data_IF_023393394933
#
_entry.id   IF_023393394933
#
_cell.length_a   1.000
_cell.length_b   1.000
_cell.length_c   1.000
_cell.angle_alpha   90.00
_cell.angle_beta   90.00
_cell.angle_gamma   90.00
#
_symmetry.space_group_name_H-M   'P 1'
#
loop_
_entity.id
_entity.type
_entity.pdbx_description
1 polymer ?
#
# COMPACT_ATOMS: atom_id res chain seq x y z
N UNK A 1 -11.70 -8.23 26.32
CA UNK A 1 -11.81 -7.15 25.63
C UNK A 1 -10.49 -6.12 25.65
N UNK A 2 -10.60 -6.12 24.76
CA UNK A 2 -10.65 -5.51 23.50
C UNK A 2 -10.11 -6.83 22.31
N UNK A 3 -10.99 -6.71 21.01
CA UNK A 3 -10.58 -7.79 19.93
C UNK A 3 -11.21 -6.89 18.57
N UNK A 4 -10.96 -7.61 17.56
CA UNK A 4 -11.43 -6.96 16.10
C UNK A 4 -11.56 -7.99 14.65
N UNK A 5 -12.40 -7.63 14.35
CA UNK A 5 -12.59 -8.28 12.75
C UNK A 5 -12.35 -7.97 12.01
N UNK A 6 -11.85 -8.13 10.51
CA UNK A 6 -11.12 -7.25 9.60
C UNK A 6 -11.62 -7.79 8.46
N UNK A 7 -11.97 -7.14 7.58
CA UNK A 7 -12.44 -7.62 6.39
C UNK A 7 -12.08 -6.77 5.11
N UNK A 8 -11.82 -7.54 3.64
CA UNK A 8 -11.38 -6.95 2.50
C UNK A 8 -12.26 -7.48 1.94
N UNK A 9 -13.41 -6.76 1.33
CA UNK A 9 -14.75 -7.09 0.21
C UNK A 9 -14.98 -6.05 -0.81
N UNK A 10 -15.65 -6.55 -1.81
CA UNK A 10 -16.43 -5.79 -2.79
C UNK A 10 -18.15 -5.19 -1.93
N UNK A 11 -18.06 -3.76 -2.17
CA UNK A 11 -18.82 -3.41 -1.79
C UNK A 11 -19.60 -2.19 -3.00
N UNK A 12 -21.25 -2.34 -2.84
CA UNK A 12 -21.93 -2.44 -3.98
C UNK A 12 -22.61 -0.91 -3.67
N UNK A 13 -22.50 0.51 -4.43
CA UNK A 13 -23.56 1.09 -4.26
C UNK A 13 -24.14 2.03 -5.43
N UNK A 14 -25.96 1.34 -5.69
CA UNK A 14 -26.49 2.36 -6.76
C UNK A 14 -26.46 3.87 -7.13
N UNK A 15 -25.06 4.31 -7.46
CA UNK A 15 -25.06 5.64 -7.39
C UNK A 15 -25.26 5.82 -9.03
N UNK A 16 -25.88 6.75 -8.85
CA UNK A 16 -26.93 7.32 -10.14
C UNK A 16 -26.20 8.15 -11.29
N UNK A 17 -24.69 8.49 -10.62
CA UNK A 17 -24.21 9.16 -11.79
C UNK A 17 -22.94 9.11 -11.37
N UNK A 18 -22.27 7.96 -12.20
CA UNK A 18 -20.56 7.70 -11.94
C UNK A 18 -19.93 8.89 -12.52
N UNK A 19 -19.07 9.44 -11.74
CA UNK A 19 -17.85 10.52 -12.37
C UNK A 19 -16.67 10.52 -11.45
N UNK A 20 -15.83 11.11 -11.94
CA UNK A 20 -14.68 11.96 -11.06
C UNK A 20 -13.71 10.12 -11.19
N UNK A 21 -14.00 9.44 -12.16
CA UNK A 21 -13.11 7.65 -12.21
C UNK A 21 -13.28 7.08 -11.11
N UNK A 22 -12.65 6.83 -10.01
CA UNK A 22 -12.63 6.10 -9.18
C UNK A 22 -13.20 6.73 -7.79
N UNK A 23 -13.76 7.72 -7.91
CA UNK A 23 -14.46 8.25 -6.87
C UNK A 23 -16.08 8.07 -6.36
N UNK A 24 -16.74 8.19 -7.26
CA UNK A 24 -18.30 7.41 -7.61
C UNK A 24 -18.50 6.07 -8.13
N UNK A 25 -18.21 5.27 -7.81
CA UNK A 25 -18.17 3.75 -8.14
C UNK A 25 -19.65 2.85 -7.74
N UNK A 26 -19.98 2.11 -8.62
CA UNK A 26 -20.87 1.22 -8.43
C UNK A 26 -20.64 -0.14 -7.76
N UNK A 27 -19.65 -0.42 -8.17
CA UNK A 27 -18.58 -1.53 -7.23
C UNK A 27 -17.59 -0.66 -6.63
N UNK A 28 -16.74 -1.07 -5.45
CA UNK A 28 -15.67 -0.70 -4.53
C UNK A 28 -15.23 -1.85 -3.99
N UNK A 29 -13.67 -1.76 -3.50
CA UNK A 29 -13.56 -2.22 -3.08
C UNK A 29 -12.86 -1.64 -1.11
N UNK A 30 -13.60 -2.20 0.00
CA UNK A 30 -13.00 -1.80 1.22
C UNK A 30 -12.34 -2.67 2.19
N UNK A 31 -11.43 -2.12 2.79
CA UNK A 31 -10.92 -2.94 3.94
C UNK A 31 -11.40 -2.09 5.39
N UNK A 32 -11.81 -3.05 5.99
CA UNK A 32 -12.80 -2.30 7.19
C UNK A 32 -12.59 -3.59 8.32
N UNK A 33 -12.28 -3.00 9.56
CA UNK A 33 -11.94 -3.66 10.84
C UNK A 33 -13.06 -3.30 11.57
N UNK A 34 -13.84 -4.05 12.28
CA UNK A 34 -14.70 -3.82 13.42
C UNK A 34 -14.31 -4.32 14.92
N UNK A 35 -13.65 -3.05 15.34
CA UNK A 35 -12.84 -3.72 17.03
C UNK A 35 -14.09 -3.27 18.01
N UNK A 36 -13.85 -4.33 18.60
CA UNK A 36 -14.76 -4.56 19.79
C UNK A 36 -14.07 -4.02 20.90
N UNK A 37 -14.77 -3.27 21.51
CA UNK A 37 -14.11 -2.31 23.14
C UNK A 37 -15.56 -2.41 24.10
N UNK A 38 -15.04 -2.15 25.67
CA UNK A 38 -15.31 -1.92 26.30
C UNK A 38 -16.24 -0.50 26.65
N UNK A 39 -17.11 -0.35 27.01
CA UNK A 39 -18.07 0.93 26.93
C UNK A 39 -16.84 2.14 27.63
N UNK A 40 -16.56 1.68 28.41
CA UNK A 40 -15.22 2.43 29.50
C UNK A 40 -13.92 3.34 28.88
N UNK A 41 -13.43 2.22 27.89
CA UNK A 41 -12.35 1.95 27.22
C UNK A 41 -12.18 2.81 25.37
N UNK A 42 -13.66 3.07 25.40
CA UNK A 42 -13.49 3.46 23.67
C UNK A 42 -12.58 4.62 23.37
N UNK A 43 -12.52 5.82 24.37
CA UNK A 43 -11.65 7.14 24.14
C UNK A 43 -10.53 6.61 23.20
N UNK A 44 -9.45 5.23 24.39
CA UNK A 44 -8.36 5.30 24.70
C UNK A 44 -8.29 4.27 23.09
N UNK A 45 -9.03 3.46 22.81
CA UNK A 45 -9.25 2.97 21.81
C UNK A 45 -9.36 3.84 20.36
N UNK A 46 -10.05 4.30 20.99
CA UNK A 46 -10.20 5.51 19.31
C UNK A 46 -9.21 6.40 18.74
N UNK A 47 -8.22 7.10 19.94
CA UNK A 47 -6.94 7.81 19.74
C UNK A 47 -5.84 6.40 19.41
N UNK A 48 -5.89 5.25 19.72
CA UNK A 48 -4.94 4.42 19.43
C UNK A 48 -5.40 4.20 17.90
N UNK A 49 -6.19 3.77 17.28
CA UNK A 49 -6.82 3.71 16.64
C UNK A 49 -6.42 5.04 14.99
N UNK A 50 -6.86 5.92 15.51
CA UNK A 50 -6.62 7.46 15.07
C UNK A 50 -4.74 7.50 14.59
N UNK A 51 -4.02 7.08 15.37
CA UNK A 51 -2.53 7.40 15.33
C UNK A 51 -2.45 5.90 14.57
N UNK A 52 -2.90 4.73 14.40
CA UNK A 52 -2.80 3.60 13.18
C UNK A 52 -3.04 4.20 12.08
N UNK A 53 -3.98 4.89 11.83
CA UNK A 53 -4.55 4.95 10.35
C UNK A 53 -3.52 6.09 10.22
N UNK A 54 -2.58 7.24 10.66
CA UNK A 54 -1.33 8.11 10.35
C UNK A 54 -0.09 7.09 9.79
N UNK A 55 0.00 6.09 10.64
CA UNK A 55 0.84 5.06 10.78
C UNK A 55 0.59 4.37 9.23
N UNK A 56 0.00 3.83 9.01
CA UNK A 56 -1.06 3.26 8.13
C UNK A 56 -0.21 3.84 6.55
N UNK A 57 -0.96 5.25 6.53
CA UNK A 57 -0.45 6.22 5.39
C UNK A 57 0.92 6.70 5.16
N UNK A 58 2.11 6.25 6.46
CA UNK A 58 3.04 6.44 6.45
C UNK A 58 3.99 5.13 5.47
N UNK A 59 3.47 3.71 5.84
CA UNK A 59 3.37 2.45 5.56
C UNK A 59 3.43 2.68 3.85
N UNK A 60 2.46 2.65 3.64
CA UNK A 60 2.42 3.27 2.59
C UNK A 60 2.72 4.63 1.38
N UNK A 61 3.83 5.07 1.81
CA UNK A 61 4.66 6.27 1.65
C UNK A 61 3.75 7.64 1.28
N UNK A 62 2.79 7.91 1.70
CA UNK A 62 1.37 8.99 1.88
C UNK A 62 2.58 9.92 2.57
N UNK A 63 3.03 11.10 2.02
CA UNK A 63 3.29 12.24 2.98
C UNK A 63 2.16 12.72 4.16
N UNK A 64 2.73 13.10 4.95
CA UNK A 64 1.96 13.17 5.88
C UNK A 64 0.71 15.02 6.00
N UNK A 65 1.99 15.34 4.89
CA UNK A 65 1.44 16.94 5.27
C UNK A 65 0.33 17.24 4.13
N UNK A 66 -0.23 15.52 3.26
CA UNK A 66 -1.68 15.71 2.52
C UNK A 66 -2.07 14.52 2.92
N UNK A 67 -2.26 14.40 4.37
CA UNK A 67 -3.22 13.55 4.91
C UNK A 67 -3.48 14.35 6.13
N UNK A 68 -5.02 14.75 5.92
CA UNK A 68 -5.54 15.74 7.07
C UNK A 68 -7.04 15.16 7.52
N UNK A 69 -7.13 15.03 9.14
CA UNK A 69 -7.87 14.48 10.02
C UNK A 69 -9.06 16.02 10.09
N UNK A 70 -10.69 14.84 9.60
CA UNK A 70 -12.01 16.49 9.81
C UNK A 70 -12.42 15.69 10.75
N UNK A 71 -12.72 16.18 11.83
CA UNK A 71 -13.87 15.74 13.09
C UNK A 71 -15.29 16.12 12.00
N UNK A 72 -16.15 15.30 12.64
CA UNK A 72 -17.00 15.14 11.57
C UNK A 72 -18.15 16.04 12.63
N UNK A 73 -18.83 17.11 12.32
CA UNK A 73 -20.11 17.96 13.61
C UNK A 73 -20.96 17.34 13.73
N UNK A 74 -21.32 17.44 14.62
CA UNK A 74 -22.75 16.55 14.93
C UNK A 74 -23.63 16.11 14.05
N UNK A 75 -24.19 17.27 13.72
CA UNK A 75 -25.29 17.28 12.79
C UNK A 75 -25.23 16.72 11.41
N UNK A 76 -23.56 16.29 10.87
CA UNK A 76 -23.31 15.24 10.10
C UNK A 76 -23.17 13.99 10.54
N UNK A 77 -22.59 13.35 11.36
CA UNK A 77 -22.78 12.28 11.54
C UNK A 77 -24.02 11.24 11.05
N UNK A 78 -23.53 10.15 11.20
CA UNK A 78 -25.11 9.08 11.16
C UNK A 78 -25.16 9.01 12.44
N UNK A 79 -26.16 8.79 12.00
CA UNK A 79 -27.25 8.79 13.44
C UNK A 79 -26.87 7.68 15.23
N UNK A 80 -26.09 6.99 14.36
CA UNK A 80 -25.18 5.63 14.88
C UNK A 80 -24.50 6.06 15.66
N UNK A 81 -23.52 7.11 15.23
CA UNK A 81 -22.16 7.63 15.22
C UNK A 81 -21.98 8.27 16.33
N UNK A 82 -21.38 8.33 17.52
CA UNK A 82 -20.96 9.03 19.01
C UNK A 82 -20.09 10.06 18.73
N UNK A 83 -18.62 9.82 17.49
CA UNK A 83 -17.72 10.43 16.80
C UNK A 83 -17.24 9.82 15.60
N UNK A 84 -16.64 10.38 14.95
CA UNK A 84 -16.22 10.15 13.30
C UNK A 84 -14.65 11.15 13.06
N UNK A 85 -14.31 10.70 12.79
CA UNK A 85 -13.14 11.21 12.27
C UNK A 85 -13.03 10.80 10.40
N UNK A 86 -13.03 11.96 9.76
CA UNK A 86 -12.71 11.35 7.87
C UNK A 86 -11.16 11.98 7.96
N UNK A 87 -10.56 11.37 7.32
CA UNK A 87 -9.03 11.43 6.89
C UNK A 87 -9.58 11.79 5.61
N UNK A 88 -8.71 12.32 4.94
CA UNK A 88 -9.21 13.31 3.63
C UNK A 88 -7.18 13.38 2.92
N UNK A 89 -7.34 13.07 1.62
CA UNK A 89 -5.91 13.36 1.43
C UNK A 89 -6.02 14.93 -0.31
N UNK A 90 -5.12 15.51 -0.02
CA UNK A 90 -4.93 16.05 -0.87
C UNK A 90 -4.54 15.72 -2.63
N UNK A 91 -5.71 14.84 -3.28
CA UNK A 91 -5.32 15.01 -4.81
C UNK A 91 -5.17 15.90 -5.85
N UNK A 92 -4.77 15.65 -6.82
CA UNK A 92 -4.40 17.04 -8.04
C UNK A 92 -5.52 17.70 -8.07
N UNK A 93 -6.83 17.13 -8.08
CA UNK A 93 -8.28 17.75 -8.61
C UNK A 93 -8.75 18.09 -7.51
N UNK A 94 -8.00 18.54 -5.61
CA UNK A 94 -8.84 19.09 -4.66
C UNK A 94 -8.53 17.98 -3.21
N UNK A 95 -8.78 18.51 -2.18
CA UNK A 95 -9.08 17.52 -1.04
C UNK A 95 -10.17 16.48 -1.32
N UNK A 96 -10.16 15.27 -0.68
CA UNK A 96 -11.07 14.49 -0.63
C UNK A 96 -11.08 13.72 0.56
N UNK A 97 -11.76 12.67 0.57
CA UNK A 97 -12.75 11.72 1.81
C UNK A 97 -11.59 9.93 0.87
N UNK A 98 -10.25 10.28 1.52
CA UNK A 98 -9.54 9.16 1.68
C UNK A 98 -10.33 7.19 2.93
N UNK A 99 -10.38 8.14 4.15
CA UNK A 99 -10.60 6.67 4.86
C UNK A 99 -11.47 7.49 6.02
N UNK A 100 -12.60 6.61 6.85
CA UNK A 100 -13.13 7.27 7.89
C UNK A 100 -12.81 6.44 9.16
N UNK A 101 -12.63 6.87 10.03
CA UNK A 101 -12.58 6.06 11.56
C UNK A 101 -13.73 6.31 12.51
N UNK A 102 -14.69 5.86 12.77
CA UNK A 102 -16.47 6.24 13.42
C UNK A 102 -16.01 5.41 14.63
N UNK A 103 -16.61 6.26 15.50
CA UNK A 103 -17.25 4.98 17.08
C UNK A 103 -18.84 5.42 17.11
N UNK A 104 -19.10 3.72 17.16
CA UNK A 104 -20.62 3.33 16.61
C UNK A 104 -21.77 3.02 17.68
N UNK A 105 -20.69 2.76 18.81
CA UNK A 105 -21.69 2.95 20.10
C UNK A 105 -21.74 0.97 20.05
N UNK A 106 -22.83 0.67 20.83
CA UNK A 106 -23.44 -0.46 20.38
C UNK A 106 -24.07 -0.69 19.55
N UNK A 107 -24.66 0.24 18.68
CA UNK A 107 -26.06 0.31 17.67
C UNK A 107 -25.88 -0.92 17.03
N UNK A 108 -25.13 -1.24 16.52
CA UNK A 108 -25.23 -2.43 15.71
C UNK A 108 -25.28 -3.91 15.92
N UNK A 109 -24.55 -4.17 17.30
CA UNK A 109 -24.97 -5.19 18.01
C UNK A 109 -26.23 -4.96 18.45
N UNK A 110 -26.60 -4.02 18.94
CA UNK A 110 -28.21 -4.22 19.62
C UNK A 110 -29.17 -4.10 18.95
N UNK A 111 -29.26 -3.80 17.55
CA UNK A 111 -30.09 -3.83 16.43
C UNK A 111 -29.98 -4.70 15.65
N UNK A 112 -28.82 -5.89 15.45
CA UNK A 112 -28.65 -7.48 15.16
C UNK A 112 -29.35 -8.46 16.25
N UNK A 113 -28.85 -7.94 17.49
CA UNK A 113 -29.69 -8.61 18.42
C UNK A 113 -31.02 -8.86 18.45
N UNK A 114 -31.35 -7.42 18.56
CA UNK A 114 -33.05 -7.02 18.55
C UNK A 114 -33.52 -7.88 17.95
N UNK A 115 -32.88 -7.67 15.94
CA UNK A 115 -34.05 -8.44 14.87
C UNK A 115 -34.08 -9.87 14.76
N UNK A 116 -32.81 -10.39 15.40
CA UNK A 116 -32.02 -12.02 15.40
C UNK A 116 -32.75 -12.54 16.30
N UNK A 117 -33.31 -12.28 17.67
CA UNK A 117 -33.16 -12.90 18.68
C UNK A 117 -32.14 -13.77 19.48
N UNK A 118 -30.73 -13.42 18.84
CA UNK A 118 -29.63 -14.27 19.36
C UNK A 118 -28.79 -12.98 20.02
N UNK A 119 -28.56 -13.35 21.51
CA UNK A 119 -27.48 -12.49 22.37
C UNK A 119 -26.10 -12.42 21.82
N UNK A 120 -26.07 -10.89 21.83
CA UNK A 120 -24.43 -10.52 21.57
C UNK A 120 -23.52 -9.83 22.20
N UNK A 121 -23.97 -9.82 23.62
CA UNK A 121 -23.36 -9.75 24.60
C UNK A 121 -22.02 -10.35 25.30
N UNK A 122 -20.78 -9.29 25.60
CA UNK A 122 -19.71 -10.39 25.94
C UNK A 122 -20.12 -10.28 27.59
N UNK A 123 -19.63 -11.45 28.32
CA UNK A 123 -19.32 -12.29 29.50
C UNK A 123 -18.23 -11.76 29.81
N UNK A 124 -17.62 -10.99 30.57
CA UNK A 124 -16.21 -10.66 31.42
C UNK A 124 -15.88 -11.19 32.18
N UNK A 125 -15.23 -11.97 32.31
CA UNK A 125 -15.02 -13.20 33.24
C UNK A 125 -13.77 -12.83 34.52
N UNK A 126 -13.37 -11.37 33.83
CA UNK A 126 -11.97 -10.98 34.93
C UNK A 126 -12.60 -10.61 36.13
N UNK A 127 -11.81 -11.41 37.16
CA UNK A 127 -12.07 -11.16 38.36
C UNK A 127 -11.59 -9.79 39.19
N UNK A 128 -10.91 -9.04 38.23
CA UNK A 128 -10.36 -7.42 38.79
C UNK A 128 -11.15 -6.21 37.86
N UNK A 129 -12.08 -6.81 36.71
CA UNK A 129 -13.22 -5.88 36.97
C UNK A 129 -14.15 -5.47 37.56
N UNK A 130 -14.61 -4.33 38.34
CA UNK A 130 -15.94 -4.27 39.23
C UNK A 130 -17.02 -3.61 38.58
N UNK A 131 -17.01 -3.48 36.70
CA UNK A 131 -18.60 -3.19 35.91
C UNK A 131 -19.04 -4.72 36.05
N UNK A 132 -20.23 -4.76 35.34
CA UNK A 132 -20.97 -5.25 34.76
C UNK A 132 -20.25 -6.59 34.14
N UNK A 133 -20.51 -7.35 34.50
CA UNK A 133 -20.04 -9.04 34.14
C UNK A 133 -20.21 -8.93 32.64
N UNK A 134 -21.63 -8.38 32.01
CA UNK A 134 -21.95 -8.91 31.11
C UNK A 134 -22.48 -7.25 30.66
N UNK A 135 -22.13 -7.07 28.96
CA UNK A 135 -22.60 -5.93 28.40
C UNK A 135 -22.65 -6.35 26.71
N UNK A 136 -23.55 -5.09 26.13
CA UNK A 136 -22.90 -5.33 24.42
C UNK A 136 -21.83 -4.85 24.22
N UNK A 137 -20.51 -5.17 23.62
CA UNK A 137 -19.22 -4.64 23.24
C UNK A 137 -19.72 -3.22 22.54
N UNK A 138 -18.95 -1.76 22.46
CA UNK A 138 -19.27 -1.14 21.55
C UNK A 138 -17.94 -1.29 19.83
N UNK A 139 -18.47 -0.31 19.30
CA UNK A 139 -17.58 -0.70 17.93
C UNK A 139 -16.58 0.60 17.35
N UNK A 140 -15.73 0.75 17.36
CA UNK A 140 -14.62 1.38 16.54
C UNK A 140 -14.35 0.91 15.42
N UNK A 141 -15.02 1.48 14.02
CA UNK A 141 -14.66 1.42 12.76
C UNK A 141 -13.73 1.94 11.85
N UNK A 142 -12.59 1.68 11.91
CA UNK A 142 -11.50 1.76 10.71
C UNK A 142 -12.18 1.70 9.43
N UNK A 143 -12.81 2.33 8.27
CA UNK A 143 -13.11 2.10 7.06
C UNK A 143 -12.22 2.84 5.82
N UNK A 144 -11.69 1.81 4.96
CA UNK A 144 -10.72 2.32 4.15
C UNK A 144 -10.64 1.57 2.58
N UNK A 145 -11.45 2.48 1.57
CA UNK A 145 -11.52 2.14 0.41
C UNK A 145 -10.19 2.31 -0.45
N UNK A 146 -9.94 1.26 -1.01
CA UNK A 146 -9.06 0.14 -1.83
C UNK A 146 -8.83 1.36 -2.70
N UNK A 147 -9.37 1.73 -3.90
CA UNK A 147 -9.39 2.04 -4.71
C UNK A 147 -8.81 3.43 -4.37
N UNK A 148 -9.31 4.20 -3.68
CA UNK A 148 -9.14 5.46 -3.12
C UNK A 148 -7.30 5.70 -2.48
N UNK A 149 -7.40 4.98 -2.06
CA UNK A 149 -5.69 4.35 -1.67
C UNK A 149 -4.80 4.78 -2.80
N UNK A 150 -5.09 3.53 -3.63
CA UNK A 150 -4.40 2.97 -5.22
C UNK A 150 -4.44 4.68 -5.74
N UNK A 151 -4.90 5.25 -5.91
CA UNK A 151 -4.77 6.40 -6.64
C UNK A 151 -3.89 7.55 -5.32
N UNK A 152 -4.48 7.30 -3.78
CA UNK A 152 -3.41 8.36 -3.24
C UNK A 152 -1.89 8.08 -3.61
N UNK A 153 -1.57 6.79 -3.08
CA UNK A 153 -0.67 5.89 -3.57
C UNK A 153 0.06 6.87 -4.90
N UNK A 154 -0.40 6.30 -5.77
CA UNK A 154 -0.12 6.52 -7.53
C UNK A 154 0.15 8.22 -7.59
N UNK A 155 -0.81 9.53 -7.44
CA UNK A 155 -0.87 11.04 -6.92
C UNK A 155 0.69 11.11 -6.44
N UNK A 156 0.96 10.58 -5.07
CA UNK A 156 2.08 11.13 -4.36
C UNK A 156 3.14 10.37 -5.06
N UNK A 157 3.29 9.55 -5.74
CA UNK A 157 4.74 8.63 -6.92
C UNK A 157 4.86 9.45 -7.48
N UNK A 158 4.16 10.24 -8.62
CA UNK A 158 4.24 10.69 -9.99
C UNK A 158 5.02 11.61 -9.86
N UNK A 159 6.35 11.55 -10.70
CA UNK A 159 7.19 12.52 -10.90
C UNK A 159 7.26 13.03 -12.30
N UNK A 160 8.05 13.87 -12.87
CA UNK A 160 8.69 14.00 -13.94
C UNK A 160 10.23 14.90 -13.73
N UNK A 161 10.81 14.22 -14.24
CA UNK A 161 12.12 15.31 -14.96
C UNK A 161 13.08 15.12 -15.79
N UNK A 162 14.28 15.57 -16.33
CA UNK A 162 14.47 15.77 -17.21
C UNK A 162 15.90 14.80 -17.79
N UNK A 163 15.52 13.78 -18.28
CA UNK A 163 16.95 12.65 -18.37
C UNK A 163 17.51 12.49 -19.55
N UNK A 164 18.35 13.62 -20.19
CA UNK A 164 19.02 13.07 -20.84
C UNK A 164 18.27 14.31 -22.06
N UNK A 165 18.06 15.56 -21.49
CA UNK A 165 17.13 16.48 -22.56
C UNK A 165 15.73 15.52 -23.17
N UNK A 166 14.95 14.59 -22.27
CA UNK A 166 14.11 13.85 -22.30
C UNK A 166 13.18 14.31 -21.75
N UNK A 167 11.79 14.48 -21.76
CA UNK A 167 11.26 14.13 -20.18
C UNK A 167 11.04 12.81 -19.63
N UNK A 168 11.53 12.43 -18.51
CA UNK A 168 11.27 11.16 -17.93
C UNK A 168 10.00 11.25 -16.98
N UNK A 169 8.88 9.99 -16.99
CA UNK A 169 7.50 10.30 -15.96
C UNK A 169 7.86 9.08 -15.61
N UNK A 170 8.04 8.99 -14.03
CA UNK A 170 7.90 7.84 -13.36
C UNK A 170 7.23 7.42 -12.13
N UNK A 171 6.96 6.58 -11.66
CA UNK A 171 6.28 6.73 -10.36
C UNK A 171 7.60 7.05 -9.18
N UNK A 172 7.73 7.34 -7.99
CA UNK A 172 8.37 6.96 -7.44
C UNK A 172 8.16 6.01 -5.83
N UNK A 173 7.41 5.21 -6.16
CA UNK A 173 6.65 4.33 -5.18
C UNK A 173 7.74 3.54 -4.11
N UNK A 174 7.51 3.82 -3.00
CA UNK A 174 8.01 3.25 -1.92
C UNK A 174 8.22 1.35 -2.19
N UNK A 175 9.86 1.23 -2.12
CA UNK A 175 9.88 -0.12 -2.51
C UNK A 175 9.29 -1.74 -2.10
N UNK A 176 8.92 -1.18 -0.64
CA UNK A 176 8.20 -2.36 -0.12
C UNK A 176 6.32 -1.94 -0.63
N UNK A 177 5.95 -1.47 -1.93
CA UNK A 177 4.58 -1.41 -2.08
C UNK A 177 4.71 -1.20 -3.85
N UNK A 178 5.40 -1.31 -4.41
CA UNK A 178 5.72 -1.21 -5.91
C UNK A 178 5.87 -2.44 -6.11
N UNK A 179 4.77 -3.24 -7.84
CA UNK A 179 4.28 -4.09 -7.94
C UNK A 179 5.67 -4.82 -8.44
N UNK A 180 6.35 -4.17 -8.93
CA UNK A 180 7.75 -5.03 -9.38
C UNK A 180 8.73 -4.51 -8.45
N UNK A 181 9.68 -5.49 -8.12
CA UNK A 181 10.76 -4.67 -6.99
C UNK A 181 11.87 -4.90 -7.63
N UNK A 182 12.24 -5.87 -8.69
CA UNK A 182 13.28 -5.35 -10.01
C UNK A 182 12.97 -6.44 -10.92
N UNK A 183 13.53 -5.76 -12.09
CA UNK A 183 13.73 -6.01 -13.24
C UNK A 183 15.12 -6.96 -14.01
N UNK A 184 15.49 -7.66 -14.65
CA UNK A 184 16.64 -8.45 -15.33
C UNK A 184 16.35 -8.34 -16.34
N UNK A 185 17.37 -7.71 -17.20
CA UNK A 185 17.43 -8.02 -18.75
C UNK A 185 18.67 -8.15 -19.15
N UNK A 186 18.77 -8.88 -19.99
CA UNK A 186 19.99 -9.11 -21.30
C UNK A 186 20.54 -7.57 -21.58
N UNK A 187 21.59 -7.22 -21.94
CA UNK A 187 22.25 -6.09 -22.26
C UNK A 187 21.62 -6.07 -24.43
N UNK A 188 21.53 -7.51 -24.62
CA UNK A 188 21.56 -7.68 -26.35
C UNK A 188 20.51 -9.10 -26.40
N UNK A 189 19.92 -8.81 -26.90
CA UNK A 189 18.35 -10.14 -26.65
C UNK A 189 19.09 -11.24 -27.80
N UNK A 190 19.56 -10.44 -28.50
CA UNK A 190 20.09 -11.43 -29.89
C UNK A 190 21.36 -12.49 -29.30
N UNK A 191 22.01 -12.24 -28.31
CA UNK A 191 23.15 -13.06 -27.81
C UNK A 191 22.89 -13.81 -26.59
N UNK A 192 22.84 -15.38 -27.10
CA UNK A 192 22.22 -15.99 -26.16
C UNK A 192 23.03 -16.31 -24.99
N UNK A 193 24.04 -15.98 -24.82
CA UNK A 193 25.00 -16.00 -23.64
C UNK A 193 24.85 -15.11 -22.69
N UNK A 194 24.46 -14.11 -22.79
CA UNK A 194 23.63 -12.58 -22.53
C UNK A 194 22.26 -13.01 -21.62
N UNK A 195 21.51 -14.03 -22.37
CA UNK A 195 19.91 -14.14 -22.35
C UNK A 195 19.92 -15.36 -21.16
N UNK A 196 21.12 -16.38 -21.35
CA UNK A 196 20.85 -17.37 -20.56
C UNK A 196 21.78 -16.79 -19.29
N UNK A 197 22.71 -16.15 -19.09
CA UNK A 197 23.45 -15.67 -17.79
C UNK A 197 22.10 -14.91 -16.92
N UNK A 198 21.75 -13.57 -17.76
CA UNK A 198 20.76 -12.93 -16.98
C UNK A 198 19.31 -13.63 -16.64
N UNK A 199 18.99 -15.57 -17.45
CA UNK A 199 17.95 -16.20 -16.86
C UNK A 199 18.36 -16.82 -15.20
N UNK A 200 19.75 -16.68 -15.00
CA UNK A 200 20.53 -16.76 -13.80
C UNK A 200 20.33 -16.77 -13.00
N UNK A 201 20.54 -15.37 -12.92
CA UNK A 201 20.66 -13.82 -12.19
C UNK A 201 19.73 -13.52 -11.95
N UNK A 202 18.23 -13.95 -12.86
CA UNK A 202 16.99 -13.74 -12.58
C UNK A 202 16.38 -14.54 -11.30
N UNK A 203 17.11 -15.93 -11.66
CA UNK A 203 16.38 -17.41 -10.78
C UNK A 203 16.98 -16.95 -9.17
N UNK A 204 18.09 -16.25 -9.07
CA UNK A 204 18.59 -15.86 -8.21
C UNK A 204 17.98 -14.91 -7.05
N UNK A 205 17.95 -13.68 -7.64
CA UNK A 205 16.73 -12.94 -7.49
C UNK A 205 15.84 -12.76 -7.16
N UNK A 206 15.06 -13.97 -7.41
CA UNK A 206 13.41 -14.36 -7.14
C UNK A 206 13.56 -14.83 -6.06
N UNK A 207 14.64 -15.83 -5.81
CA UNK A 207 14.73 -16.06 -3.83
C UNK A 207 14.92 -15.29 -2.77
N UNK A 208 14.79 -14.08 -3.50
CA UNK A 208 14.73 -12.75 -2.39
C UNK A 208 13.42 -12.14 -2.44
N UNK A 209 12.29 -11.93 -3.29
CA UNK A 209 11.12 -11.91 -3.99
C UNK A 209 10.88 -12.05 -5.42
N UNK A 210 9.72 -12.74 -4.92
CA UNK A 210 9.05 -13.50 -6.65
C UNK A 210 8.54 -12.22 -7.19
N UNK A 211 8.23 -10.90 -7.28
CA UNK A 211 7.99 -9.92 -8.40
C UNK A 211 9.21 -9.34 -8.65
N UNK A 212 10.19 -10.40 -9.33
CA UNK A 212 11.18 -10.02 -10.13
C UNK A 212 10.86 -10.14 -11.60
N UNK A 213 11.12 -9.05 -12.53
CA UNK A 213 10.27 -8.88 -13.86
C UNK A 213 11.57 -10.21 -14.77
N UNK A 214 10.75 -9.96 -15.52
CA UNK A 214 12.30 -10.26 -17.33
C UNK A 214 11.93 -9.23 -18.23
N UNK A 215 12.53 -8.67 -19.08
CA UNK A 215 12.66 -7.78 -19.63
C UNK A 215 13.59 -7.25 -20.60
N UNK A 216 13.16 -8.21 -22.07
CA UNK A 216 14.06 -8.24 -22.86
C UNK A 216 13.67 -7.33 -24.31
N UNK A 217 12.65 -6.60 -24.56
CA UNK A 217 11.72 -5.99 -25.49
C UNK A 217 12.42 -4.96 -26.02
N UNK A 218 13.25 -4.83 -26.93
CA UNK A 218 13.84 -3.36 -27.35
C UNK A 218 14.99 -3.24 -26.97
N UNK A 219 15.83 -1.86 -26.92
CA UNK A 219 16.84 -1.38 -26.24
C UNK A 219 16.97 -1.01 -24.72
N UNK A 220 18.02 -1.37 -24.12
CA UNK A 220 17.89 -1.32 -22.83
C UNK A 220 17.49 0.22 -21.81
N UNK A 221 17.36 1.37 -23.26
CA UNK A 221 17.04 2.45 -22.66
C UNK A 221 15.63 2.61 -22.23
N UNK A 222 14.73 1.56 -23.65
CA UNK A 222 13.13 2.09 -23.88
C UNK A 222 12.95 0.90 -22.26
N UNK A 223 13.11 -0.39 -21.88
CA UNK A 223 13.58 -1.05 -20.96
C UNK A 223 13.65 -0.05 -19.87
N UNK A 224 14.67 0.79 -19.19
CA UNK A 224 14.59 1.31 -17.91
C UNK A 224 13.45 2.74 -18.14
N UNK A 225 12.77 3.36 -19.26
CA UNK A 225 11.70 4.20 -19.36
C UNK A 225 10.15 3.24 -18.78
N UNK A 226 10.12 2.28 -19.89
CA UNK A 226 8.91 0.89 -19.11
C UNK A 226 8.79 0.77 -17.26
N UNK A 227 9.86 0.58 -17.16
CA UNK A 227 10.13 0.33 -15.33
C UNK A 227 10.03 1.32 -14.42
N UNK A 228 10.69 2.72 -15.10
CA UNK A 228 10.06 3.80 -14.51
C UNK A 228 9.25 4.15 -14.55
N UNK A 229 7.71 3.81 -15.42
CA UNK A 229 7.13 4.15 -15.35
C UNK A 229 5.99 3.98 -14.59
N UNK A 230 6.27 2.66 -14.11
CA UNK A 230 5.42 1.23 -13.20
C UNK A 230 6.09 1.46 -11.85
N UNK A 231 6.99 2.48 -11.82
CA UNK A 231 7.59 2.64 -10.44
C UNK A 231 8.69 1.29 -9.87
N UNK A 232 9.15 0.58 -10.56
CA UNK A 232 10.01 -0.64 -10.43
C UNK A 232 11.60 -0.06 -9.85
N UNK A 233 11.49 -0.30 -8.28
CA UNK A 233 13.14 0.51 -7.63
C UNK A 233 14.21 0.20 -8.44
N UNK A 234 14.26 -1.01 -9.28
CA UNK A 234 15.93 -1.55 -9.66
C UNK A 234 15.88 -2.26 -11.10
N UNK A 235 16.61 -1.72 -11.43
CA UNK A 235 16.86 -2.53 -12.93
C UNK A 235 18.08 -3.21 -13.04
N UNK A 236 18.31 -4.35 -13.30
CA UNK A 236 19.60 -5.42 -13.39
C UNK A 236 19.94 -5.33 -14.42
N UNK A 237 20.89 -5.25 -15.49
CA UNK A 237 21.67 -5.36 -16.72
C UNK A 237 22.37 -6.25 -16.60
N UNK A 238 22.51 -7.59 -17.60
CA UNK A 238 23.59 -8.52 -18.14
C UNK A 238 24.03 -8.09 -18.82
N UNK A 239 25.61 -7.77 -18.66
CA UNK A 239 26.40 -7.37 -20.62
C UNK A 239 27.35 -8.01 -20.53
N UNK A 240 28.37 -7.64 -21.59
CA UNK A 240 29.55 -8.83 -21.77
C UNK A 240 30.36 -9.01 -20.75
N UNK A 241 30.38 -7.71 -19.77
CA UNK A 241 31.38 -7.69 -18.99
C UNK A 241 30.97 -8.46 -17.65
N UNK A 242 29.76 -9.11 -17.85
CA UNK A 242 29.26 -9.54 -16.59
C UNK A 242 29.95 -11.48 -17.27
N UNK A 243 29.99 -11.57 -18.86
CA UNK A 243 30.57 -12.77 -19.45
C UNK A 243 32.35 -12.45 -19.15
N UNK A 244 32.79 -11.53 -18.60
CA UNK A 244 34.10 -11.35 -18.56
C UNK A 244 34.56 -11.00 -19.88
N UNK A 245 34.68 -10.11 -20.34
CA UNK A 245 34.98 -9.05 -21.18
C UNK A 245 36.25 -8.33 -20.81
N UNK A 246 35.87 -7.50 -19.63
CA UNK A 246 36.59 -7.02 -18.48
C UNK A 246 37.13 -8.18 -16.94
N UNK A 247 38.57 -9.12 -17.00
CA UNK A 247 38.13 -10.00 -16.70
C UNK A 247 37.81 -9.68 -14.92
N UNK A 248 37.83 -8.51 -14.58
CA UNK A 248 37.74 -8.01 -12.73
C UNK A 248 36.34 -7.82 -12.84
N UNK A 249 35.33 -7.60 -14.08
CA UNK A 249 34.40 -7.14 -13.97
C UNK A 249 32.94 -8.80 -14.28
N UNK A 250 33.82 -9.72 -13.89
CA UNK A 250 33.32 -11.11 -14.40
C UNK A 250 32.00 -11.63 -13.05
N UNK A 251 31.28 -12.03 -13.83
CA UNK A 251 30.20 -12.07 -12.61
C UNK A 251 29.70 -11.37 -11.61
N UNK A 252 29.41 -9.96 -11.99
CA UNK A 252 29.05 -8.12 -11.89
C UNK A 252 28.06 -7.91 -12.68
N UNK A 253 26.89 -7.55 -12.30
CA UNK A 253 26.13 -6.91 -12.95
C UNK A 253 25.87 -5.31 -12.41
N UNK A 254 25.01 -4.46 -13.61
CA UNK A 254 24.94 -2.91 -13.49
C UNK A 254 23.38 -2.92 -12.49
N UNK A 255 23.71 -3.04 -11.32
CA UNK A 255 22.28 -1.84 -10.94
C UNK A 255 22.04 -1.01 -10.75
N UNK A 256 20.85 -0.70 -11.39
CA UNK A 256 20.29 1.09 -12.10
C UNK A 256 19.16 1.40 -10.44
N UNK A 257 19.29 2.47 -10.35
CA UNK A 257 18.40 2.93 -9.49
C UNK A 257 17.25 4.13 -10.09
N UNK A 258 15.99 3.78 -9.42
CA UNK A 258 14.77 4.34 -10.21
C UNK A 258 15.14 6.09 -10.13
N UNK A 259 15.23 6.45 -9.05
CA UNK A 259 14.95 7.69 -8.77
C UNK A 259 16.10 8.55 -9.18
N UNK A 260 17.81 8.25 -8.97
CA UNK A 260 18.74 8.67 -9.52
C UNK A 260 18.94 8.73 -10.84
N UNK A 261 18.61 7.44 -11.77
CA UNK A 261 19.36 7.15 -12.28
C UNK A 261 20.32 6.64 -12.47
N UNK A 262 21.69 6.57 -11.26
CA UNK A 262 22.48 5.96 -11.57
C UNK A 262 22.81 4.93 -11.33
N UNK A 263 23.83 4.06 -11.87
CA UNK A 263 24.45 3.44 -11.82
C UNK A 263 25.70 2.22 -11.11
N UNK A 264 25.30 1.41 -10.83
CA UNK A 264 26.72 0.69 -10.11
C UNK A 264 26.66 -0.81 -10.29
N UNK A 265 28.11 -0.87 -10.21
CA UNK A 265 28.42 -2.11 -10.75
C UNK A 265 28.83 -3.49 -9.63
N UNK A 266 28.04 -4.10 -9.74
CA UNK A 266 27.94 -5.05 -7.89
C UNK A 266 27.72 -6.90 -8.40
N UNK A 267 28.28 -7.51 -7.32
CA UNK A 267 27.83 -8.69 -7.39
C UNK A 267 26.34 -9.10 -7.44
N UNK A 268 25.88 -10.40 -7.45
CA UNK A 268 24.58 -10.41 -7.68
C UNK A 268 24.13 -10.75 -6.25
N UNK A 269 24.89 -10.93 -5.15
CA UNK A 269 24.56 -11.18 -4.23
C UNK A 269 24.44 -9.90 -3.29
N UNK A 270 25.46 -8.72 -3.74
CA UNK A 270 25.07 -7.44 -3.07
C UNK A 270 23.74 -7.17 -3.77
N UNK A 271 23.80 -7.13 -4.99
CA UNK A 271 22.03 -6.75 -5.57
C UNK A 271 21.24 -7.62 -4.60
N UNK A 272 20.98 -8.48 -4.64
CA UNK A 272 20.30 -9.30 -3.85
C UNK A 272 19.89 -8.64 -2.47
N UNK A 273 21.06 -8.58 -1.40
CA UNK A 273 21.15 -7.78 -0.34
C UNK A 273 20.31 -6.35 -0.41
N UNK A 274 20.76 -5.31 -1.17
CA UNK A 274 19.83 -4.40 -1.51
C UNK A 274 18.93 -4.42 -1.75
N UNK A 275 18.06 -5.16 -2.71
CA UNK A 275 16.60 -5.66 -3.09
C UNK A 275 16.05 -5.81 -1.53
N UNK A 276 17.14 -6.56 -1.09
CA UNK A 276 15.92 -7.35 0.67
C UNK A 276 16.02 -5.81 1.34
N UNK A 277 16.97 -5.07 1.66
CA UNK A 277 16.81 -4.03 2.50
C UNK A 277 16.34 -2.95 2.34
N UNK A 278 15.79 -2.68 0.86
CA UNK A 278 14.97 -2.45 0.64
C UNK A 278 13.12 -2.52 0.36
N UNK A 279 13.00 -3.79 0.57
CA UNK A 279 11.70 -4.31 0.66
C UNK A 279 11.42 -4.31 2.10
N UNK A 280 12.21 -4.69 3.10
CA UNK A 280 11.73 -4.59 4.13
C UNK A 280 11.55 -3.43 5.11
#
# INVERSE_FOLDING_TARGET
MPFGIAQIGKAFRNEIAPRDFIFRLRELSQMEVEYFVSPAAWEQAFEEWRKLMHLFAEALGLPQEHVHELEVPAEDRAHYSKRTIDFEFDYPFGRKELWGLAYRTDFDLAAHANASGVELAYLNEDPQVGEEKKFIPHVIEPSLGVDRTILAVLASAYREDDMGGEVRTYLALAPKIAPVKAMVSPLLKNKPELVEKAHEVRAELKKVHPAIAWDDNGNIGKRYRRQDEIGTPFCVTVDFDTLGETPELKDTVTLRHRDSGEQERLTVAEVAARIRAAIE
#
